data_IF_388155959116
#
_entry.id   IF_388155959116
#
_cell.length_a   1.000
_cell.length_b   1.000
_cell.length_c   1.000
_cell.angle_alpha   90.00
_cell.angle_beta   90.00
_cell.angle_gamma   90.00
#
_symmetry.space_group_name_H-M   'P 1'
#
loop_
_entity.id
_entity.type
_entity.pdbx_description
1 polymer ?
#
# COMPACT_ATOMS: atom_id res chain seq x y z
N UNK A 1 8.94 3.50 -21.03
CA UNK A 1 9.18 4.42 -20.08
C UNK A 1 9.87 4.08 -18.61
N UNK A 2 10.66 5.18 -18.31
CA UNK A 2 11.17 4.41 -16.96
C UNK A 2 10.40 4.85 -15.81
N UNK A 3 10.19 4.28 -14.93
CA UNK A 3 9.14 4.51 -13.75
C UNK A 3 10.27 4.53 -12.32
N UNK A 4 9.72 5.18 -11.52
CA UNK A 4 10.54 5.72 -10.24
C UNK A 4 9.57 5.09 -9.17
N UNK A 5 9.71 4.17 -8.18
CA UNK A 5 8.80 3.88 -7.29
C UNK A 5 9.33 4.16 -5.57
N UNK A 6 8.95 4.86 -4.22
CA UNK A 6 10.27 4.85 -3.19
C UNK A 6 9.89 4.44 -2.02
N UNK A 7 9.67 3.36 -1.48
CA UNK A 7 9.11 2.63 -0.01
C UNK A 7 9.86 3.22 1.15
N UNK A 8 8.67 4.72 1.59
CA UNK A 8 9.28 4.91 3.23
C UNK A 8 8.85 4.37 4.06
N UNK A 9 9.45 4.03 4.75
CA UNK A 9 9.25 3.20 6.18
C UNK A 9 8.05 4.06 7.16
N UNK A 10 8.44 5.65 7.01
CA UNK A 10 7.51 6.54 7.87
C UNK A 10 6.51 6.63 6.71
N UNK A 11 5.66 6.14 5.87
CA UNK A 11 4.72 5.93 4.83
C UNK A 11 4.05 4.54 5.63
N UNK A 12 4.49 3.50 6.12
CA UNK A 12 4.41 2.27 6.20
C UNK A 12 4.48 2.05 7.44
N UNK A 13 4.54 2.50 8.82
CA UNK A 13 4.64 2.41 10.11
C UNK A 13 4.42 1.10 10.90
N UNK A 14 3.32 -0.01 10.25
CA UNK A 14 3.36 -1.19 10.23
C UNK A 14 3.55 -2.22 9.30
N UNK A 15 4.69 -1.87 9.06
CA UNK A 15 5.33 -2.72 7.53
C UNK A 15 6.06 -3.62 8.58
N UNK A 16 6.71 -3.40 9.54
CA UNK A 16 7.79 -4.37 10.40
C UNK A 16 6.99 -5.58 11.02
N UNK A 17 5.81 -5.15 11.47
CA UNK A 17 4.30 -6.17 12.53
C UNK A 17 4.40 -6.88 11.16
N UNK A 18 4.09 -6.50 10.19
CA UNK A 18 3.56 -7.48 8.99
C UNK A 18 4.48 -8.63 8.70
N UNK A 19 5.70 -8.08 8.38
CA UNK A 19 6.86 -8.30 7.84
C UNK A 19 7.08 -9.46 9.08
N UNK A 20 7.20 -9.28 9.76
CA UNK A 20 7.50 -10.67 11.06
C UNK A 20 6.25 -10.97 11.65
N UNK A 21 5.11 -11.08 11.54
CA UNK A 21 3.94 -11.56 11.55
C UNK A 21 3.67 -13.02 10.92
N UNK A 22 2.49 -13.68 11.12
CA UNK A 22 1.85 -14.56 10.71
C UNK A 22 2.26 -15.17 8.76
N UNK A 23 1.77 -16.37 8.62
CA UNK A 23 1.74 -16.55 7.23
C UNK A 23 0.95 -15.78 6.16
N UNK A 24 -0.28 -15.32 7.15
CA UNK A 24 -1.76 -15.02 6.35
C UNK A 24 -1.18 -12.98 6.54
N UNK A 25 -0.45 -12.86 7.54
CA UNK A 25 -0.23 -10.95 8.06
C UNK A 25 0.89 -11.07 6.60
N UNK A 26 1.63 -11.85 5.98
CA UNK A 26 2.98 -11.41 5.16
C UNK A 26 2.12 -11.41 3.83
N UNK A 27 1.45 -12.48 3.99
CA UNK A 27 0.20 -12.51 2.29
C UNK A 27 -0.39 -10.91 1.79
N UNK A 28 -0.99 -10.54 3.55
CA UNK A 28 -1.79 -9.29 3.63
C UNK A 28 -0.72 -8.05 2.75
N UNK A 29 0.70 -8.24 3.64
CA UNK A 29 1.83 -7.34 3.60
C UNK A 29 1.95 -7.28 2.32
N UNK A 30 2.14 -8.40 1.36
CA UNK A 30 2.81 -8.65 0.08
C UNK A 30 1.61 -8.14 -0.95
N UNK A 31 -0.17 -7.87 -0.62
CA UNK A 31 -0.70 -7.76 -1.67
C UNK A 31 -0.50 -5.73 -1.41
N UNK A 32 -0.92 -5.42 -0.23
CA UNK A 32 -0.84 -4.35 0.37
C UNK A 32 0.59 -3.49 -0.57
N UNK A 33 1.44 -3.98 -0.18
CA UNK A 33 3.03 -3.65 -1.22
C UNK A 33 2.77 -3.48 -2.76
N UNK A 34 2.17 -4.97 -2.97
CA UNK A 34 1.80 -4.61 -4.94
C UNK A 34 0.87 -3.47 -4.95
N UNK A 35 -0.13 -3.46 -4.38
CA UNK A 35 -0.71 -2.36 -4.77
C UNK A 35 -0.58 -1.53 -4.80
N UNK A 36 0.30 -0.61 -3.60
CA UNK A 36 0.90 0.30 -3.96
C UNK A 36 2.13 0.83 -4.88
N UNK A 37 2.61 0.17 -5.46
CA UNK A 37 3.40 -0.12 -6.47
C UNK A 37 2.67 -0.21 -7.59
N UNK A 38 1.88 -0.99 -7.79
CA UNK A 38 1.44 -0.60 -9.23
C UNK A 38 0.10 0.52 -8.93
N UNK A 39 -0.10 1.12 -8.09
CA UNK A 39 -0.98 2.20 -8.24
C UNK A 39 0.12 3.59 -9.04
N UNK A 40 0.98 3.46 -7.79
CA UNK A 40 2.37 4.45 -8.67
C UNK A 40 2.56 4.22 -9.75
N UNK A 41 2.90 2.81 -10.16
CA UNK A 41 3.44 3.08 -11.58
C UNK A 41 2.44 3.68 -12.61
N UNK A 42 1.04 2.69 -12.34
CA UNK A 42 -0.21 3.64 -13.14
C UNK A 42 -0.09 5.29 -13.30
N UNK A 43 -0.12 5.75 -12.05
CA UNK A 43 0.04 6.69 -12.22
C UNK A 43 1.07 7.75 -13.00
N UNK A 44 2.54 7.22 -12.87
CA UNK A 44 3.41 7.88 -13.68
C UNK A 44 3.06 7.76 -15.07
N UNK A 45 2.91 6.29 -15.73
CA UNK A 45 2.81 6.00 -17.06
C UNK A 45 1.65 7.17 -17.52
N UNK A 46 0.34 6.90 -17.15
CA UNK A 46 -0.52 7.52 -17.55
C UNK A 46 -0.04 9.01 -17.51
N UNK A 47 0.67 9.85 -16.60
CA UNK A 47 1.04 10.72 -16.71
C UNK A 47 2.32 10.80 -17.72
N UNK A 48 3.14 9.93 -17.95
CA UNK A 48 4.04 10.37 -18.66
C UNK A 48 5.20 10.79 -18.36
N UNK A 49 5.29 10.47 -16.99
CA UNK A 49 6.45 11.01 -15.98
C UNK A 49 7.11 10.08 -15.25
N UNK A 50 8.71 10.41 -14.44
CA UNK A 50 8.99 9.18 -14.19
C UNK A 50 9.65 10.00 -12.54
N UNK A 51 8.51 9.64 -11.79
CA UNK A 51 8.48 10.72 -10.48
C UNK A 51 7.36 9.72 -9.91
N UNK A 52 7.86 9.92 -8.62
CA UNK A 52 7.48 8.96 -7.35
C UNK A 52 5.92 9.24 -6.67
N UNK A 53 5.08 8.78 -7.67
CA UNK A 53 3.32 8.90 -7.09
C UNK A 53 2.87 8.25 -5.66
N UNK A 54 3.59 8.81 -4.72
CA UNK A 54 3.29 8.26 -3.45
C UNK A 54 1.20 8.34 -3.12
N UNK A 55 1.10 9.51 -3.64
CA UNK A 55 -0.47 9.36 -2.91
C UNK A 55 -1.37 8.78 -4.16
N UNK A 56 -0.67 7.81 -5.39
CA UNK A 56 -1.80 7.59 -6.36
C UNK A 56 -1.24 5.95 -5.67
N UNK A 57 -0.21 5.87 -5.44
CA UNK A 57 0.37 4.19 -4.48
C UNK A 57 -0.51 4.17 -3.49
N UNK A 58 -0.55 4.96 -2.38
CA UNK A 58 -1.46 5.33 -1.09
C UNK A 58 -2.67 4.80 -1.02
N UNK A 59 -3.29 5.65 -2.42
CA UNK A 59 -4.76 5.46 -2.83
C UNK A 59 -5.65 4.23 -3.18
N UNK A 60 -4.40 3.36 -3.79
CA UNK A 60 -4.86 1.97 -4.50
C UNK A 60 -4.60 0.91 -3.59
N UNK A 61 -3.17 1.13 -2.28
CA UNK A 61 -3.33 0.19 -1.35
C UNK A 61 -4.44 0.34 -0.67
N UNK A 62 -5.20 1.97 -0.08
CA UNK A 62 -6.28 1.74 0.67
C UNK A 62 -7.58 0.72 0.19
N UNK A 63 -7.54 1.02 -1.29
CA UNK A 63 -8.66 0.05 -1.76
C UNK A 63 -8.45 -1.58 -1.58
N UNK A 64 -7.10 -1.64 -1.92
CA UNK A 64 -6.78 -2.97 -1.06
C UNK A 64 -6.76 -3.60 0.28
N UNK A 65 -6.63 -2.67 1.35
CA UNK A 65 -6.98 -2.70 2.16
C UNK A 65 -8.35 -3.12 2.66
N UNK A 66 -9.11 -2.06 2.24
CA UNK A 66 -10.85 -2.54 2.18
C UNK A 66 -11.48 -3.51 1.77
N UNK A 67 -11.10 -4.58 0.87
CA UNK A 67 -11.41 -5.81 0.18
C UNK A 67 -10.45 -6.80 1.40
N UNK A 68 -8.98 -6.38 1.79
CA UNK A 68 -9.16 -7.55 2.96
C UNK A 68 -9.54 -7.50 4.26
N UNK A 69 -9.92 -6.16 4.72
CA UNK A 69 -11.35 -6.35 5.25
C UNK A 69 -12.54 -6.96 5.40
N UNK A 70 -13.19 -6.78 4.14
CA UNK A 70 -14.26 -7.37 3.91
C UNK A 70 -14.23 -8.65 4.22
N UNK A 71 -13.04 -9.49 3.88
CA UNK A 71 -12.70 -10.65 3.89
C UNK A 71 -12.57 -11.57 5.45
N UNK A 72 -11.81 -10.57 5.65
CA UNK A 72 -11.04 -11.36 7.39
C UNK A 72 -11.16 -9.58 7.81
N UNK A 73 -12.22 -9.07 8.64
CA UNK A 73 -12.21 -8.56 9.52
C UNK A 73 -11.68 -8.55 10.51
N UNK A 74 -11.17 -9.44 10.88
CA UNK A 74 -10.03 -9.32 11.88
C UNK A 74 -9.15 -8.45 12.19
N UNK A 75 -8.35 -8.25 11.11
CA UNK A 75 -6.96 -7.84 9.88
C UNK A 75 -7.41 -5.87 10.03
N UNK A 76 -6.83 -5.72 10.98
CA UNK A 76 -6.90 -3.74 11.20
C UNK A 76 -5.28 -3.43 11.52
N UNK A 77 -5.00 -2.68 10.42
CA UNK A 77 -4.33 -1.40 10.61
C UNK A 77 -4.73 -0.52 10.88
N UNK A 78 -4.49 0.12 11.72
CA UNK A 78 -5.15 1.91 12.77
C UNK A 78 -4.62 2.69 11.79
N UNK A 79 -3.26 2.73 11.20
CA UNK A 79 -2.62 3.62 10.76
C UNK A 79 -2.89 3.91 9.47
N UNK A 80 -3.03 2.80 9.10
CA UNK A 80 -3.69 3.31 7.61
C UNK A 80 -4.96 3.69 7.50
N UNK A 81 -5.77 2.70 8.38
CA UNK A 81 -7.62 4.15 8.49
C UNK A 81 -7.62 5.19 8.84
N UNK A 82 -6.17 5.67 9.65
CA UNK A 82 -6.05 7.00 10.05
C UNK A 82 -5.80 7.93 9.54
N UNK A 83 -4.65 7.61 8.44
CA UNK A 83 -5.02 8.47 7.07
C UNK A 83 -5.66 8.59 6.55
N UNK A 84 -6.17 7.58 5.95
CA UNK A 84 -7.44 7.93 5.79
C UNK A 84 -8.85 8.67 5.69
N UNK A 85 -8.53 9.68 7.09
CA UNK A 85 -9.88 10.27 7.57
C UNK A 85 -8.97 11.77 7.55
N UNK A 86 -8.04 12.32 7.10
CA UNK A 86 -7.36 13.24 6.93
C UNK A 86 -7.87 14.19 5.33
#
# INVERSE_FOLDING_TARGET
PDVFVMIQENDMPWLPKLRSGTSVEKKYLNLLLASFMGGNVRAQLEQNICQDMRNAGLASMKKTYAKIREADPSFQLRELEQESKR
#
